data_IF_783517258386
#
_entry.id   IF_783517258386
#
_cell.length_a   1.000
_cell.length_b   1.000
_cell.length_c   1.000
_cell.angle_alpha   90.00
_cell.angle_beta   90.00
_cell.angle_gamma   90.00
#
_symmetry.space_group_name_H-M   'P 1'
#
loop_
_entity.id
_entity.type
_entity.pdbx_description
1 polymer ?
#
# COMPACT_ATOMS: atom_id res chain seq x y z
N UNK A 1 12.34 -14.96 -27.52
CA UNK A 1 10.92 -14.18 -28.08
C UNK A 1 11.31 -12.61 -28.43
N UNK A 2 10.68 -12.48 -29.89
CA UNK A 2 10.92 -10.91 -30.71
C UNK A 2 9.48 -10.70 -30.72
N UNK A 3 9.14 -9.37 -30.25
CA UNK A 3 8.13 -8.47 -30.96
C UNK A 3 8.03 -8.21 -31.93
N UNK A 4 6.91 -8.97 -32.86
CA UNK A 4 7.16 -8.30 -34.44
C UNK A 4 5.95 -7.55 -34.94
N UNK A 5 6.17 -6.35 -34.65
CA UNK A 5 5.11 -5.46 -35.84
C UNK A 5 4.62 -5.80 -37.12
N UNK A 6 4.63 -6.91 -37.34
CA UNK A 6 4.44 -7.97 -38.76
C UNK A 6 2.92 -8.62 -38.81
N UNK A 7 2.14 -8.82 -39.77
CA UNK A 7 1.09 -9.71 -40.03
C UNK A 7 1.51 -11.36 -39.53
N UNK A 8 2.17 -11.47 -38.58
CA UNK A 8 2.55 -12.77 -38.05
C UNK A 8 2.30 -13.09 -37.19
N UNK A 9 1.26 -14.93 -36.73
CA UNK A 9 1.05 -15.13 -35.51
C UNK A 9 1.60 -16.75 -35.37
N UNK A 10 2.37 -16.63 -34.38
CA UNK A 10 3.15 -18.22 -33.59
C UNK A 10 1.90 -18.81 -32.99
N UNK A 11 1.98 -19.86 -32.92
CA UNK A 11 0.75 -21.24 -32.39
C UNK A 11 1.75 -22.33 -31.67
N UNK A 12 1.78 -21.83 -30.27
CA UNK A 12 2.42 -23.75 -29.62
C UNK A 12 1.25 -24.08 -28.90
N UNK A 13 1.35 -25.37 -29.35
CA UNK A 13 0.44 -26.39 -28.24
C UNK A 13 1.18 -26.57 -27.13
N UNK A 14 0.11 -26.38 -26.24
CA UNK A 14 0.32 -27.09 -24.79
C UNK A 14 -0.71 -28.49 -24.52
N UNK A 15 -0.03 -29.16 -23.42
CA UNK A 15 -1.02 -30.02 -22.66
C UNK A 15 -1.78 -29.98 -21.84
N UNK A 16 -1.71 -28.72 -20.90
CA UNK A 16 -2.37 -28.24 -20.17
C UNK A 16 -2.70 -26.46 -19.75
N UNK A 17 -3.10 -26.13 -18.70
CA UNK A 17 -3.64 -24.64 -18.34
C UNK A 17 -1.67 -24.41 -17.71
N UNK A 18 -1.57 -25.43 -16.93
CA UNK A 18 -0.62 -25.09 -16.15
C UNK A 18 1.33 -24.60 -17.26
N UNK A 19 1.30 -25.60 -18.36
CA UNK A 19 2.12 -24.92 -19.09
C UNK A 19 1.87 -24.23 -19.73
N UNK A 20 0.61 -23.83 -20.12
CA UNK A 20 0.36 -22.64 -21.07
C UNK A 20 0.32 -21.36 -20.13
N UNK A 21 0.66 -21.30 -18.56
CA UNK A 21 0.76 -20.45 -17.69
C UNK A 21 2.87 -20.52 -17.59
N UNK A 22 2.86 -21.29 -17.61
CA UNK A 22 4.51 -21.39 -17.77
C UNK A 22 4.94 -21.04 -19.31
N UNK A 23 4.43 -21.19 -20.29
CA UNK A 23 5.37 -20.72 -21.60
C UNK A 23 4.76 -19.41 -21.67
N UNK A 24 3.27 -18.82 -20.98
CA UNK A 24 2.93 -17.31 -21.08
C UNK A 24 4.36 -16.13 -20.36
N UNK A 25 4.62 -17.08 -19.14
CA UNK A 25 5.34 -16.20 -18.22
C UNK A 25 7.13 -16.05 -18.65
N UNK A 26 7.28 -16.77 -19.84
CA UNK A 26 8.76 -16.66 -20.01
C UNK A 26 8.97 -15.90 -21.21
N UNK A 27 7.34 -14.93 -21.71
CA UNK A 27 7.41 -13.62 -22.42
C UNK A 27 7.77 -12.76 -21.65
N UNK A 28 9.29 -11.78 -22.56
CA UNK A 28 9.34 -10.62 -21.39
C UNK A 28 8.20 -9.22 -21.65
N UNK A 29 7.35 -9.65 -22.13
CA UNK A 29 6.62 -8.89 -22.57
C UNK A 29 5.08 -8.99 -21.67
N UNK A 30 3.90 -8.31 -21.60
CA UNK A 30 3.33 -8.62 -20.82
C UNK A 30 2.14 -7.62 -20.68
N UNK A 31 1.68 -7.05 -22.14
CA UNK A 31 0.73 -6.11 -21.99
C UNK A 31 -0.56 -6.31 -22.10
N UNK A 32 -1.06 -7.41 -23.22
CA UNK A 32 -2.40 -8.32 -23.10
C UNK A 32 -2.53 -9.34 -23.49
N UNK A 33 -3.93 -9.98 -23.07
CA UNK A 33 -4.01 -11.53 -23.53
C UNK A 33 -5.30 -11.99 -23.52
N UNK A 34 -5.70 -12.81 -24.38
CA UNK A 34 -7.17 -13.39 -24.48
C UNK A 34 -7.09 -14.72 -24.29
N UNK A 35 -8.45 -14.68 -23.51
CA UNK A 35 -8.74 -16.45 -23.04
C UNK A 35 -10.02 -17.23 -23.67
N UNK A 36 -9.93 -17.29 -24.53
CA UNK A 36 -11.09 -18.32 -24.88
C UNK A 36 -11.18 -19.63 -24.46
N UNK A 37 -12.65 -20.21 -24.19
CA UNK A 37 -12.94 -21.33 -23.13
C UNK A 37 -14.50 -21.07 -22.98
N UNK A 38 -15.10 -22.34 -22.14
CA UNK A 38 -16.21 -22.21 -20.93
C UNK A 38 -15.97 -21.23 -20.14
N UNK A 39 -17.13 -20.28 -19.66
CA UNK A 39 -16.97 -18.93 -19.78
C UNK A 39 -16.20 -18.63 -17.93
N UNK A 40 -17.03 -19.85 -16.74
CA UNK A 40 -16.41 -19.80 -15.82
C UNK A 40 -15.26 -20.54 -15.54
N UNK A 41 -14.88 -21.54 -16.45
CA UNK A 41 -13.49 -22.07 -16.50
C UNK A 41 -12.35 -21.11 -16.93
N UNK A 42 -12.44 -20.37 -18.08
CA UNK A 42 -11.83 -19.10 -19.10
C UNK A 42 -11.85 -17.98 -18.13
N UNK A 43 -12.63 -17.61 -17.19
CA UNK A 43 -12.50 -16.23 -16.40
C UNK A 43 -11.74 -16.88 -15.03
N UNK A 44 -11.51 -17.96 -14.58
CA UNK A 44 -10.90 -18.85 -13.23
C UNK A 44 -9.21 -18.85 -14.01
N UNK A 45 -8.85 -19.07 -15.57
CA UNK A 45 -7.92 -19.16 -15.52
C UNK A 45 -7.22 -17.81 -16.02
N UNK A 46 -8.37 -16.71 -16.78
CA UNK A 46 -7.63 -15.41 -17.01
C UNK A 46 -6.92 -14.33 -15.76
N UNK A 47 -7.47 -14.87 -14.27
CA UNK A 47 -6.94 -14.59 -13.47
C UNK A 47 -5.79 -14.53 -13.05
N UNK A 48 -4.89 -16.14 -13.78
CA UNK A 48 -4.09 -16.55 -13.32
C UNK A 48 -2.60 -16.22 -14.56
N UNK A 49 -3.58 -15.38 -15.79
CA UNK A 49 -2.38 -14.93 -16.52
C UNK A 49 -1.96 -13.79 -15.86
N UNK A 50 0.04 -13.71 -16.57
CA UNK A 50 0.49 -12.69 -15.42
C UNK A 50 0.77 -11.37 -17.18
N UNK A 51 -0.80 -11.22 -17.49
CA UNK A 51 -0.95 -9.64 -18.00
C UNK A 51 -1.51 -8.81 -17.63
N UNK A 52 -1.05 -7.84 -18.00
CA UNK A 52 -2.21 -6.36 -17.52
C UNK A 52 -3.45 -6.05 -17.82
N UNK A 53 -3.80 -6.31 -18.89
CA UNK A 53 -4.90 -6.89 -19.76
C UNK A 53 -5.43 -8.20 -20.06
N UNK A 54 -6.35 -8.76 -19.51
CA UNK A 54 -7.03 -10.33 -19.77
C UNK A 54 -8.50 -9.99 -20.36
N UNK A 55 -8.71 -10.36 -21.33
CA UNK A 55 -10.37 -10.44 -21.97
C UNK A 55 -10.41 -11.95 -22.20
N UNK A 56 -11.55 -12.35 -21.81
CA UNK A 56 -12.43 -13.75 -21.91
C UNK A 56 -13.21 -13.61 -23.08
N UNK A 57 -13.35 -15.04 -23.85
CA UNK A 57 -14.03 -14.60 -25.11
C UNK A 57 -14.27 -13.28 -26.02
N UNK A 58 -13.06 -12.63 -26.05
CA UNK A 58 -13.73 -11.60 -26.74
C UNK A 58 -11.33 -10.93 -26.96
N UNK A 59 -11.67 -10.00 -28.54
CA UNK A 59 -10.52 -9.44 -28.90
C UNK A 59 -10.16 -7.87 -28.65
N UNK A 60 -11.75 -7.65 -28.84
CA UNK A 60 -11.71 -6.43 -29.03
C UNK A 60 -12.05 -5.15 -27.97
N UNK A 61 -12.43 -5.84 -26.92
CA UNK A 61 -12.80 -5.02 -25.75
C UNK A 61 -11.60 -3.83 -25.54
N UNK A 62 -10.66 -4.28 -24.77
CA UNK A 62 -9.45 -3.16 -24.68
C UNK A 62 -8.98 -2.40 -25.84
N UNK A 63 -9.50 -2.75 -27.13
CA UNK A 63 -9.55 -1.61 -28.22
C UNK A 63 -10.48 -0.74 -28.60
N UNK A 64 -11.43 -1.48 -28.28
CA UNK A 64 -12.96 -0.55 -29.02
C UNK A 64 -13.43 0.53 -27.99
N UNK A 65 -13.21 -0.01 -26.31
CA UNK A 65 -14.11 0.72 -25.03
C UNK A 65 -13.08 1.18 -24.59
N UNK A 66 -12.99 2.69 -24.40
CA UNK A 66 -12.12 3.91 -23.91
C UNK A 66 -12.10 3.45 -22.32
N UNK A 67 -13.44 2.42 -21.72
CA UNK A 67 -13.38 2.70 -20.21
C UNK A 67 -12.59 1.55 -19.74
N UNK A 68 -12.25 0.53 -20.89
CA UNK A 68 -11.28 -0.84 -20.23
C UNK A 68 -9.97 0.05 -20.37
N UNK A 69 -9.46 -0.39 -18.86
CA UNK A 69 -8.10 0.08 -18.25
C UNK A 69 -7.33 -0.94 -18.87
N UNK A 70 -5.66 -0.34 -19.59
CA UNK A 70 -4.45 -0.76 -20.07
C UNK A 70 -3.46 -0.46 -19.13
N UNK A 71 -3.16 -1.69 -18.10
CA UNK A 71 -1.61 -1.63 -17.33
C UNK A 71 -0.95 -2.59 -18.57
N UNK A 72 0.14 -1.90 -17.91
CA UNK A 72 1.33 -2.41 -19.20
C UNK A 72 2.82 -2.61 -17.55
N UNK A 73 2.46 -4.32 -18.07
CA UNK A 73 3.45 -4.87 -17.18
C UNK A 73 4.98 -5.49 -18.00
N UNK A 74 6.10 -5.62 -17.10
CA UNK A 74 7.30 -6.19 -17.40
C UNK A 74 7.90 -5.39 -19.05
N UNK A 75 8.21 -6.41 -19.64
CA UNK A 75 9.25 -5.46 -20.76
C UNK A 75 7.73 -4.29 -21.68
N UNK A 76 6.89 -4.66 -21.38
CA UNK A 76 5.51 -3.48 -22.04
C UNK A 76 5.42 -2.22 -21.57
N UNK A 77 6.15 -2.17 -20.75
CA UNK A 77 5.83 -0.67 -19.78
C UNK A 77 5.67 -0.61 -18.22
N UNK A 78 5.49 0.69 -17.78
CA UNK A 78 4.97 0.84 -16.37
C UNK A 78 3.73 1.53 -16.54
N UNK A 79 2.79 1.62 -15.42
CA UNK A 79 1.78 2.23 -15.04
C UNK A 79 0.39 1.50 -16.12
N UNK A 80 -0.28 2.48 -15.97
CA UNK A 80 -2.45 2.28 -16.77
C UNK A 80 -2.54 3.00 -17.52
N UNK A 81 -3.29 3.15 -18.55
CA UNK A 81 -3.72 3.82 -19.41
C UNK A 81 -5.52 3.64 -19.29
N UNK A 82 -6.23 5.00 -19.93
CA UNK A 82 -7.38 4.57 -19.95
C UNK A 82 -8.07 4.11 -18.71
N UNK A 83 -9.79 4.16 -18.91
CA UNK A 83 -10.39 4.03 -17.92
C UNK A 83 -9.99 4.69 -16.50
N UNK A 84 -10.61 4.45 -15.33
CA UNK A 84 -10.48 5.51 -14.53
C UNK A 84 -9.44 4.82 -13.36
N UNK A 85 -8.69 4.12 -14.21
CA UNK A 85 -6.93 3.87 -13.66
C UNK A 85 -6.53 4.59 -14.01
N UNK A 86 -6.20 4.72 -15.22
CA UNK A 86 -5.54 5.60 -16.40
C UNK A 86 -5.83 7.40 -15.70
N UNK A 87 -7.00 7.35 -15.60
CA UNK A 87 -7.31 8.99 -14.99
C UNK A 87 -6.74 9.26 -13.69
N UNK A 88 -6.68 8.08 -12.92
CA UNK A 88 -5.70 8.53 -11.63
C UNK A 88 -4.61 8.55 -11.82
N UNK A 89 -3.92 7.70 -12.55
CA UNK A 89 -2.10 8.07 -13.25
C UNK A 89 -1.96 9.51 -13.58
N UNK A 90 -3.15 10.48 -13.38
CA UNK A 90 -3.13 11.83 -14.56
C UNK A 90 -3.21 12.50 -12.89
N UNK A 91 -3.44 12.36 -12.16
CA UNK A 91 -4.04 12.98 -11.41
C UNK A 91 -2.52 13.23 -9.70
N UNK A 92 -2.65 14.34 -9.01
CA UNK A 92 -1.46 14.19 -7.82
C UNK A 92 -2.50 14.35 -6.46
N UNK A 93 -1.67 13.27 -5.73
CA UNK A 93 -2.51 13.56 -4.44
C UNK A 93 -1.99 14.83 -3.36
N UNK A 94 -3.14 15.32 -2.75
CA UNK A 94 -2.59 16.10 -2.19
C UNK A 94 -3.35 16.11 -0.60
N UNK A 95 -2.30 15.52 0.29
CA UNK A 95 -2.33 15.83 1.82
C UNK A 95 -2.40 16.92 2.46
N UNK A 96 -3.81 17.30 3.18
CA UNK A 96 -3.67 18.24 4.01
C UNK A 96 -4.17 17.91 5.05
N UNK A 97 -3.04 18.30 6.26
CA UNK A 97 -3.78 17.84 7.83
C UNK A 97 -3.62 18.88 8.48
N UNK A 98 -5.03 19.51 9.14
CA UNK A 98 -4.97 20.63 9.60
C UNK A 98 -5.47 20.25 11.07
N UNK A 99 -4.73 20.69 11.91
CA UNK A 99 -4.87 20.81 13.65
C UNK A 99 -5.44 21.98 13.90
N UNK A 100 -6.74 21.29 14.56
CA UNK A 100 -7.58 22.06 14.84
C UNK A 100 -7.69 22.26 16.57
N UNK A 101 -6.69 23.56 17.13
CA UNK A 101 -6.24 23.72 18.31
C UNK A 101 -5.38 23.09 19.02
N UNK A 102 -4.61 23.92 20.17
CA UNK A 102 -3.13 23.93 20.86
C UNK A 102 -2.58 22.62 21.21
N UNK A 103 -3.21 21.48 21.26
CA UNK A 103 -2.76 20.26 22.00
C UNK A 103 -2.28 19.23 20.60
N UNK A 104 -0.55 19.26 20.37
CA UNK A 104 0.28 18.43 19.85
C UNK A 104 0.83 17.16 20.64
N UNK A 105 -0.11 16.16 20.54
CA UNK A 105 -0.22 14.67 21.29
C UNK A 105 1.37 14.06 20.86
N UNK A 106 1.47 14.19 19.68
CA UNK A 106 2.63 13.70 18.17
C UNK A 106 3.84 14.83 18.84
N UNK A 107 4.01 15.59 19.13
CA UNK A 107 5.05 16.25 19.63
C UNK A 107 5.64 16.14 21.31
N UNK A 108 4.56 15.15 21.98
CA UNK A 108 5.06 14.73 23.34
C UNK A 108 6.08 13.61 23.39
N UNK A 109 7.17 14.02 24.33
CA UNK A 109 8.28 13.33 24.41
C UNK A 109 7.61 12.03 24.38
N UNK A 110 8.37 10.58 23.54
CA UNK A 110 7.90 9.37 24.04
C UNK A 110 7.73 8.58 25.09
N UNK A 111 9.19 9.07 25.71
CA UNK A 111 9.53 8.33 27.23
C UNK A 111 9.07 9.51 28.02
N UNK A 112 8.06 8.56 28.69
CA UNK A 112 7.60 9.52 30.00
C UNK A 112 9.06 9.70 31.08
N UNK A 113 8.92 10.78 30.96
CA UNK A 113 10.57 11.50 31.54
C UNK A 113 11.03 10.51 32.96
N UNK A 114 12.11 10.13 33.03
CA UNK A 114 12.50 9.60 34.01
C UNK A 114 12.54 9.42 35.30
N UNK A 115 12.05 10.31 35.68
CA UNK A 115 11.90 11.15 37.51
C UNK A 115 10.13 11.09 37.34
N UNK A 116 9.53 10.88 36.89
CA UNK A 116 8.00 10.44 36.59
C UNK A 116 7.73 9.01 36.93
N UNK A 117 8.58 8.50 36.02
CA UNK A 117 8.12 6.60 36.04
C UNK A 117 8.70 6.64 37.38
N UNK A 118 9.95 7.00 38.11
CA UNK A 118 11.01 7.05 39.16
C UNK A 118 10.06 7.44 40.61
N UNK A 119 9.38 8.39 40.45
CA UNK A 119 8.28 9.22 40.99
C UNK A 119 7.07 8.00 41.84
N UNK A 120 6.62 7.42 40.37
CA UNK A 120 5.22 6.83 40.39
C UNK A 120 5.80 5.35 41.22
N UNK A 121 7.21 4.77 41.09
CA UNK A 121 7.84 3.85 41.05
C UNK A 121 7.91 3.97 43.36
N UNK A 122 8.90 4.91 43.70
CA UNK A 122 8.83 5.35 45.03
C UNK A 122 7.54 5.54 45.63
N UNK A 123 6.64 6.22 45.30
CA UNK A 123 4.93 6.00 45.63
C UNK A 123 4.30 4.95 45.72
N UNK A 124 4.57 4.20 45.07
CA UNK A 124 3.30 2.61 44.78
C UNK A 124 4.81 2.03 45.60
N UNK A 125 6.14 1.67 45.76
CA UNK A 125 6.67 0.61 46.19
C UNK A 125 7.67 1.02 47.18
N UNK A 126 7.92 2.52 47.54
CA UNK A 126 9.01 2.83 48.47
C UNK A 126 8.68 2.39 50.08
N UNK A 127 9.51 1.48 50.47
CA UNK A 127 9.45 1.20 51.84
C UNK A 127 9.29 1.63 53.18
N UNK A 128 9.15 2.99 53.14
CA UNK A 128 8.32 4.14 53.92
C UNK A 128 7.36 5.25 53.53
N UNK A 129 6.75 5.89 54.63
CA UNK A 129 5.90 6.93 54.34
C UNK A 129 6.71 8.34 53.57
N UNK A 130 7.84 8.56 54.02
CA UNK A 130 8.35 9.85 53.75
C UNK A 130 8.96 9.45 51.94
N UNK A 131 9.62 8.08 51.46
CA UNK A 131 10.12 7.77 50.68
C UNK A 131 8.80 7.81 49.81
N UNK A 132 7.56 7.73 49.64
CA UNK A 132 6.22 7.57 49.07
C UNK A 132 6.06 9.34 48.79
N UNK A 133 6.21 10.16 50.25
CA UNK A 133 6.11 11.05 49.88
C UNK A 133 6.84 12.20 49.18
N UNK A 134 8.14 11.50 49.24
CA UNK A 134 8.74 11.95 47.90
C UNK A 134 8.95 12.10 46.20
N UNK A 135 8.31 10.59 46.39
CA UNK A 135 7.63 10.10 45.20
C UNK A 135 6.90 11.08 44.68
N UNK A 136 5.85 11.34 45.25
CA UNK A 136 4.51 12.06 45.10
C UNK A 136 5.24 13.67 44.76
N UNK A 137 5.49 13.76 45.71
CA UNK A 137 6.25 15.39 45.27
C UNK A 137 6.87 15.11 43.36
N UNK A 138 8.00 14.23 43.72
CA UNK A 138 9.01 14.12 42.33
C UNK A 138 7.52 13.80 41.09
N UNK A 139 6.90 13.26 41.11
CA UNK A 139 5.42 13.09 40.24
C UNK A 139 4.50 14.37 39.99
N UNK A 140 4.35 15.08 40.84
CA UNK A 140 3.93 16.17 41.02
C UNK A 140 4.91 17.62 40.01
N UNK A 141 5.93 17.38 40.69
CA UNK A 141 7.06 18.96 39.87
C UNK A 141 7.46 17.93 38.67
N UNK A 142 7.29 16.55 38.11
CA UNK A 142 7.43 16.32 36.44
C UNK A 142 6.04 16.75 35.95
N UNK A 143 4.90 16.56 36.30
CA UNK A 143 3.62 16.99 35.42
C UNK A 143 3.46 18.56 35.50
N UNK A 144 4.33 19.13 36.46
CA UNK A 144 4.40 20.57 36.47
C UNK A 144 4.82 21.14 35.54
N UNK A 145 6.57 20.58 34.84
CA UNK A 145 7.44 20.58 34.19
C UNK A 145 6.85 20.21 32.87
N UNK A 146 6.23 19.02 32.34
CA UNK A 146 5.23 19.09 31.39
C UNK A 146 4.28 20.34 31.15
N UNK A 147 3.57 20.86 31.79
CA UNK A 147 2.43 21.62 31.31
C UNK A 147 3.74 23.10 30.73
N UNK A 148 4.67 23.26 31.61
CA UNK A 148 5.43 24.56 31.20
C UNK A 148 5.90 24.55 29.91
N UNK A 149 6.42 23.04 29.33
CA UNK A 149 7.42 22.62 28.73
C UNK A 149 6.14 22.59 26.69
N UNK A 150 5.05 22.29 27.15
CA UNK A 150 4.20 22.33 26.61
C UNK A 150 3.21 24.14 26.26
N UNK A 151 3.58 24.92 27.07
CA UNK A 151 3.42 26.34 26.79
C UNK A 151 4.59 26.69 26.21
N UNK A 152 5.88 26.27 25.96
CA UNK A 152 6.93 27.44 25.75
C UNK A 152 7.35 27.43 23.84
N UNK A 153 6.51 26.30 23.38
CA UNK A 153 6.53 25.12 22.08
C UNK A 153 5.50 26.17 20.98
N UNK A 154 4.66 26.83 21.53
CA UNK A 154 3.35 27.46 21.23
C UNK A 154 3.70 28.60 20.61
#
# INVERSE_FOLDING_TARGET
RSDLSAPIASLFPVEDDTEALALSAQCPYALGASVFGEARSAAEFARQVPAGCVVVNDLMAPTTDPRVSLAAWNGSGFGVTRGPEGLLQLTRVKVVVEQRGNRRPHLDDPEPPVGLLQGWMNLTHGHGLVQRWRGLMQVLRGMRQRSRKTQQHS
#
